data_IF_056176824313
#
_entry.id   IF_056176824313
#
_cell.length_a   1.000
_cell.length_b   1.000
_cell.length_c   1.000
_cell.angle_alpha   90.00
_cell.angle_beta   90.00
_cell.angle_gamma   90.00
#
_symmetry.space_group_name_H-M   'P 1'
#
loop_
_entity.id
_entity.type
_entity.pdbx_description
1 polymer ?
#
# COMPACT_ATOMS: atom_id res chain seq x y z
N UNK A 1 -0.27 -17.77 0.40
CA UNK A 1 -1.83 -18.47 0.29
C UNK A 1 -1.85 -19.51 1.31
N UNK A 2 -1.25 -20.44 2.34
CA UNK A 2 -1.15 -20.35 3.32
C UNK A 2 -2.53 -20.08 4.35
N UNK A 3 -2.99 -18.84 4.05
CA UNK A 3 -4.36 -18.92 5.04
C UNK A 3 -5.93 -19.31 4.22
N UNK A 4 -5.39 -19.66 3.28
CA UNK A 4 -6.85 -20.32 2.25
C UNK A 4 -7.45 -21.41 3.09
N UNK A 5 -5.73 -22.74 3.11
CA UNK A 5 -6.52 -23.92 4.15
C UNK A 5 -7.16 -23.77 4.94
N UNK A 6 -6.05 -22.81 5.75
CA UNK A 6 -6.58 -22.33 7.51
C UNK A 6 -7.90 -21.89 7.25
N UNK A 7 -8.56 -21.22 6.26
CA UNK A 7 -9.95 -20.87 6.52
C UNK A 7 -10.78 -21.92 6.45
N UNK A 8 -10.65 -22.79 5.32
CA UNK A 8 -11.24 -23.87 5.33
C UNK A 8 -11.36 -24.84 6.45
N UNK A 9 -10.17 -24.75 7.17
CA UNK A 9 -9.89 -25.63 8.16
C UNK A 9 -10.71 -24.96 9.39
N UNK A 10 -11.33 -23.72 9.17
CA UNK A 10 -11.62 -23.66 10.74
C UNK A 10 -12.96 -22.18 10.50
N UNK A 11 -13.26 -22.33 9.07
CA UNK A 11 -14.95 -21.75 8.61
C UNK A 11 -15.53 -23.09 8.01
N UNK A 12 -16.55 -23.71 8.99
CA UNK A 12 -17.50 -24.66 8.50
C UNK A 12 -18.17 -24.25 7.52
N UNK A 13 -18.52 -23.15 7.00
CA UNK A 13 -19.30 -22.37 5.69
C UNK A 13 -19.34 -23.05 4.58
N UNK A 14 -20.08 -24.17 3.73
CA UNK A 14 -20.09 -24.70 2.79
C UNK A 14 -20.36 -23.74 1.47
N UNK A 15 -21.28 -22.60 1.66
CA UNK A 15 -20.93 -21.73 0.72
C UNK A 15 -19.68 -21.04 0.33
N UNK A 16 -18.54 -20.37 1.45
CA UNK A 16 -17.41 -20.19 1.44
C UNK A 16 -16.65 -21.25 0.71
N UNK A 17 -16.66 -22.70 1.36
CA UNK A 17 -15.93 -23.57 0.72
C UNK A 17 -16.06 -24.20 -0.66
N UNK A 18 -16.82 -23.88 -1.03
CA UNK A 18 -17.26 -23.72 -2.45
C UNK A 18 -16.39 -22.99 -3.80
N UNK A 19 -17.13 -21.76 -2.88
CA UNK A 19 -15.82 -20.43 -3.84
C UNK A 19 -14.78 -20.76 -3.57
N UNK A 20 -14.10 -20.75 -2.56
CA UNK A 20 -12.79 -21.11 -1.95
C UNK A 20 -11.95 -22.24 -2.66
N UNK A 21 -12.99 -23.49 -3.13
CA UNK A 21 -12.36 -24.44 -3.66
C UNK A 21 -12.48 -24.04 -5.44
N UNK A 22 -12.78 -23.19 -5.53
CA UNK A 22 -13.29 -23.18 -7.04
C UNK A 22 -12.08 -22.98 -7.51
N UNK A 23 -11.53 -23.70 -8.88
CA UNK A 23 -10.30 -23.57 -9.18
C UNK A 23 -9.90 -22.34 -10.28
N UNK A 24 -11.05 -21.91 -10.61
CA UNK A 24 -10.63 -20.46 -11.30
C UNK A 24 -10.68 -19.16 -10.40
N UNK A 25 -11.19 -18.99 -9.37
CA UNK A 25 -10.79 -18.47 -8.49
C UNK A 25 -9.97 -18.27 -7.71
N UNK A 26 -8.87 -19.43 -7.31
CA UNK A 26 -7.74 -20.01 -7.35
C UNK A 26 -6.66 -19.32 -7.74
N UNK A 27 -6.95 -19.87 -9.37
CA UNK A 27 -5.94 -19.10 -10.43
C UNK A 27 -5.49 -17.93 -10.36
N UNK A 28 -6.85 -17.08 -10.23
CA UNK A 28 -7.58 -15.63 -10.53
C UNK A 28 -6.69 -15.12 -9.40
N UNK A 29 -6.83 -15.82 -7.91
CA UNK A 29 -5.88 -15.13 -6.51
C UNK A 29 -4.76 -15.09 -6.98
N UNK A 30 -4.40 -15.94 -7.33
CA UNK A 30 -2.97 -16.47 -7.75
C UNK A 30 -2.32 -15.68 -8.65
N UNK A 31 -3.14 -14.78 -9.39
CA UNK A 31 -2.39 -14.36 -10.81
C UNK A 31 -2.39 -12.54 -10.01
N UNK A 32 -3.53 -12.36 -9.44
CA UNK A 32 -3.51 -11.27 -8.50
C UNK A 32 -2.46 -11.01 -7.56
N UNK A 33 -2.26 -11.82 -6.79
CA UNK A 33 -1.04 -12.35 -5.82
C UNK A 33 0.00 -11.95 -6.90
N UNK A 34 0.21 -12.63 -7.47
CA UNK A 34 2.07 -12.59 -8.12
C UNK A 34 2.15 -10.88 -9.29
N UNK A 35 0.90 -10.44 -9.92
CA UNK A 35 0.98 -9.22 -9.83
C UNK A 35 1.14 -7.76 -8.94
N UNK A 36 0.48 -8.41 -8.00
CA UNK A 36 0.71 -7.56 -6.53
C UNK A 36 2.00 -7.18 -6.06
N UNK A 37 2.95 -8.55 -6.01
CA UNK A 37 4.13 -8.71 -5.74
C UNK A 37 4.98 -8.48 -6.49
N UNK A 38 4.61 -8.55 -8.11
CA UNK A 38 5.93 -7.94 -8.43
C UNK A 38 5.72 -6.77 -8.78
N UNK A 39 4.50 -5.81 -8.70
CA UNK A 39 4.22 -4.35 -8.96
C UNK A 39 5.57 -3.86 -7.86
N UNK A 40 6.15 -3.30 -8.73
CA UNK A 40 7.10 -2.04 -7.92
C UNK A 40 6.27 -0.93 -7.59
N UNK A 41 5.42 -0.93 -6.72
CA UNK A 41 4.87 0.36 -6.04
C UNK A 41 5.97 1.00 -5.58
N UNK A 42 6.60 2.35 -6.28
CA UNK A 42 7.57 3.18 -5.24
C UNK A 42 6.23 3.63 -3.76
N UNK A 43 6.51 2.49 -3.01
CA UNK A 43 6.02 3.57 -1.92
C UNK A 43 7.10 4.27 -1.17
N UNK A 44 6.71 5.01 -1.10
CA UNK A 44 6.97 6.38 -0.40
C UNK A 44 7.51 5.18 1.33
N UNK A 45 8.95 5.31 1.40
CA UNK A 45 9.14 4.33 2.74
C UNK A 45 9.12 5.83 4.00
N UNK A 46 8.37 5.77 4.74
CA UNK A 46 8.36 5.93 5.82
C UNK A 46 9.68 5.56 6.85
N UNK A 47 10.41 5.42 6.28
CA UNK A 47 11.81 5.17 6.63
C UNK A 47 12.74 6.06 6.73
N UNK A 48 12.75 7.27 8.02
CA UNK A 48 13.79 8.06 7.87
C UNK A 48 15.36 7.61 7.45
N UNK A 49 15.56 8.24 6.38
CA UNK A 49 16.70 7.67 5.91
C UNK A 49 18.57 8.53 5.82
N UNK A 50 17.58 9.82 6.71
CA UNK A 50 17.71 11.35 6.71
C UNK A 50 17.62 11.99 8.26
N UNK A 51 18.08 12.19 9.15
CA UNK A 51 17.64 12.83 10.14
C UNK A 51 17.72 14.85 9.82
N UNK A 52 17.94 14.93 8.58
CA UNK A 52 17.69 16.65 8.24
C UNK A 52 16.10 16.76 7.88
N UNK A 53 15.69 17.45 9.16
CA UNK A 53 14.52 18.02 9.08
C UNK A 53 13.62 18.62 8.05
N UNK A 54 14.37 18.94 6.68
CA UNK A 54 14.01 19.32 5.37
C UNK A 54 13.63 18.69 4.78
N UNK A 55 14.32 17.45 4.73
CA UNK A 55 14.54 16.40 3.67
C UNK A 55 13.00 15.51 4.12
N UNK A 56 12.50 15.23 5.28
CA UNK A 56 11.72 14.60 5.82
C UNK A 56 10.50 15.57 6.28
N UNK A 57 10.70 16.71 6.01
CA UNK A 57 9.26 17.49 6.53
C UNK A 57 7.64 16.85 5.57
N UNK A 58 8.07 15.84 4.45
CA UNK A 58 6.46 15.16 4.34
C UNK A 58 6.34 13.98 5.21
N UNK A 59 7.79 13.05 5.71
CA UNK A 59 7.28 11.79 6.77
C UNK A 59 6.96 12.70 7.81
N UNK A 60 7.07 13.22 8.64
CA UNK A 60 6.90 13.65 9.53
C UNK A 60 5.33 14.73 9.57
N UNK A 61 4.53 15.24 8.66
CA UNK A 61 3.37 15.59 8.29
C UNK A 61 2.08 14.40 8.34
N UNK A 62 3.16 13.38 7.39
CA UNK A 62 2.51 12.30 6.95
C UNK A 62 1.73 11.60 8.29
N UNK A 63 3.05 11.43 9.38
CA UNK A 63 2.57 10.62 10.75
C UNK A 63 1.57 11.56 11.46
N UNK A 64 1.69 12.72 11.89
CA UNK A 64 1.16 13.41 12.32
C UNK A 64 -0.56 13.38 11.79
N UNK A 65 -1.05 13.19 10.55
CA UNK A 65 -2.10 13.34 9.63
C UNK A 65 -2.49 11.75 10.14
N UNK A 66 -1.63 10.71 10.11
CA UNK A 66 -2.17 9.09 10.57
C UNK A 66 -2.40 9.11 11.67
N UNK A 67 -1.58 9.39 12.51
CA UNK A 67 -1.68 9.85 14.47
C UNK A 67 -3.52 9.74 14.78
N UNK A 68 -3.79 11.18 13.88
CA UNK A 68 -5.03 12.19 14.12
C UNK A 68 -5.78 10.89 13.12
N UNK A 69 -5.68 10.81 12.29
CA UNK A 69 -6.79 9.60 11.68
C UNK A 69 -7.10 8.44 12.67
N UNK A 70 -6.35 8.03 12.89
CA UNK A 70 -6.14 6.84 13.79
C UNK A 70 -7.19 6.88 14.97
N UNK A 71 -6.67 8.33 15.75
CA UNK A 71 -7.27 8.73 16.69
C UNK A 71 -8.74 8.77 16.65
N UNK A 72 -9.57 9.23 15.69
CA UNK A 72 -10.54 9.95 15.04
C UNK A 72 -11.73 8.47 14.63
N UNK A 73 -10.85 7.78 13.69
CA UNK A 73 -11.49 6.28 12.92
C UNK A 73 -10.77 5.30 13.04
N UNK A 74 -10.00 4.95 14.33
CA UNK A 74 -9.64 3.36 14.32
C UNK A 74 -9.20 2.55 13.44
N UNK A 75 -10.11 1.53 13.12
CA UNK A 75 -9.83 0.60 11.91
C UNK A 75 -9.99 1.33 10.53
N UNK A 76 -11.06 2.29 10.43
CA UNK A 76 -11.20 2.71 9.02
C UNK A 76 -10.08 3.34 8.61
N UNK A 77 -9.17 4.38 9.66
CA UNK A 77 -8.38 5.12 9.53
C UNK A 77 -7.23 4.37 8.51
N UNK A 78 -6.87 2.99 8.99
CA UNK A 78 -6.14 2.52 8.06
C UNK A 78 -6.50 2.62 6.40
N UNK A 79 -7.53 2.35 5.95
CA UNK A 79 -7.49 2.39 4.54
C UNK A 79 -7.56 4.05 3.48
N UNK A 80 -8.23 4.91 5.07
CA UNK A 80 -7.84 6.13 4.35
C UNK A 80 -6.18 6.22 4.38
N UNK A 81 -5.88 6.55 5.52
CA UNK A 81 -4.11 6.86 5.40
C UNK A 81 -3.29 6.07 4.15
N UNK A 82 -3.86 4.89 3.74
CA UNK A 82 -3.45 4.15 2.19
C UNK A 82 -3.96 5.08 1.20
N UNK A 83 -5.24 5.66 1.28
CA UNK A 83 -5.44 6.97 0.24
C UNK A 83 -4.68 7.99 0.05
N UNK A 84 -4.52 8.65 0.95
CA UNK A 84 -3.54 9.51 1.31
C UNK A 84 -2.13 9.56 1.03
N UNK A 85 -1.84 8.04 0.97
CA UNK A 85 -0.35 8.11 0.69
C UNK A 85 -0.17 7.62 -0.13
N UNK A 86 -1.08 6.86 -1.19
CA UNK A 86 -0.99 6.71 -3.12
C UNK A 86 -0.86 8.09 -3.35
N UNK A 87 -1.79 8.94 -3.06
CA UNK A 87 -1.94 10.43 -4.09
C UNK A 87 -0.79 11.63 -3.61
N UNK A 88 -0.15 11.13 -2.25
CA UNK A 88 0.84 12.06 -1.73
C UNK A 88 2.21 11.61 -2.49
N UNK A 89 2.65 9.87 -3.07
CA UNK A 89 3.28 9.35 -3.85
C UNK A 89 3.10 9.57 -4.89
N UNK A 90 2.37 9.75 -5.48
CA UNK A 90 1.67 10.13 -6.99
C UNK A 90 2.47 11.59 -7.22
N UNK A 91 2.25 12.49 -6.60
CA UNK A 91 2.56 13.58 -6.84
C UNK A 91 3.73 13.74 -7.07
N UNK A 92 4.60 13.10 -5.65
CA UNK A 92 6.29 13.51 -5.66
C UNK A 92 6.75 12.79 -6.14
N UNK A 93 6.04 11.57 -7.25
CA UNK A 93 7.16 11.18 -8.33
C UNK A 93 7.10 11.61 -9.70
N UNK A 94 6.33 12.98 -9.41
CA UNK A 94 6.45 14.06 -10.69
C UNK A 94 7.54 15.24 -10.88
N UNK A 95 8.30 14.73 -11.57
CA UNK A 95 9.50 15.91 -12.11
C UNK A 95 10.93 15.75 -11.49
N UNK A 96 12.20 15.41 -12.36
CA UNK A 96 13.11 16.46 -12.21
C UNK A 96 13.19 17.61 -12.91
N UNK A 97 13.32 19.04 -12.55
CA UNK A 97 13.72 19.78 -13.43
C UNK A 97 14.64 19.79 -14.98
N UNK A 98 14.42 19.44 -15.87
CA UNK A 98 15.45 19.38 -17.11
C UNK A 98 15.37 20.57 -16.84
N UNK A 99 16.84 21.59 -16.28
CA UNK A 99 17.57 22.75 -16.31
C UNK A 99 17.88 22.68 -17.64
N UNK A 100 17.68 23.67 -18.16
CA UNK A 100 18.39 23.80 -19.25
C UNK A 100 19.41 24.22 -18.97
N UNK A 101 20.98 23.85 -18.86
CA UNK A 101 22.13 24.51 -18.74
C UNK A 101 21.85 24.49 -20.46
N UNK A 102 22.32 25.48 -20.80
CA UNK A 102 22.41 26.99 -21.83
C UNK A 102 24.47 25.97 -21.58
N UNK A 103 24.67 25.26 -22.72
CA UNK A 103 26.03 25.14 -22.97
C UNK A 103 25.87 25.84 -24.87
N UNK A 104 26.81 26.48 -24.71
CA UNK A 104 27.22 26.98 -25.87
C UNK A 104 26.54 27.46 -26.76
#
# INVERSE_FOLDING_TARGET
IVSLPMILLFNGNDALNSIILNPWFLVGLTVVSSVLLNAHIPLFSLKFKSLGFKENALRYVFIIVSLFCIGTMKFLAVPAIIVIYLMSSLLFFKTPPTSGSSED
#
